data_IF_351061542864
#
_entry.id   IF_351061542864
#
_cell.length_a   1.000
_cell.length_b   1.000
_cell.length_c   1.000
_cell.angle_alpha   90.00
_cell.angle_beta   90.00
_cell.angle_gamma   90.00
#
_symmetry.space_group_name_H-M   'P 1'
#
loop_
_entity.id
_entity.type
_entity.pdbx_description
1 polymer ?
#
# COMPACT_ATOMS: atom_id res chain seq x y z
N UNK A 1 -33.59 9.50 -21.38
CA UNK A 1 -33.17 9.01 -20.33
C UNK A 1 -31.55 8.45 -21.05
N UNK A 2 -30.88 9.34 -21.35
CA UNK A 2 -29.25 9.26 -22.39
C UNK A 2 -28.54 9.95 -21.92
N UNK A 3 -27.74 9.56 -20.47
CA UNK A 3 -27.06 10.59 -19.56
C UNK A 3 -25.82 9.56 -19.14
N UNK A 4 -25.13 8.33 -19.32
CA UNK A 4 -24.62 6.97 -19.16
C UNK A 4 -24.00 7.09 -19.38
N UNK A 5 -22.98 7.60 -20.50
CA UNK A 5 -22.18 7.33 -21.76
C UNK A 5 -20.73 8.41 -21.51
N UNK A 6 -21.08 9.94 -20.78
CA UNK A 6 -20.42 10.79 -20.72
C UNK A 6 -19.76 10.39 -19.39
N UNK A 7 -19.95 9.69 -17.93
CA UNK A 7 -19.00 10.08 -17.37
C UNK A 7 -18.03 8.77 -17.18
N UNK A 8 -18.47 7.77 -17.93
CA UNK A 8 -17.24 6.78 -18.34
C UNK A 8 -15.78 7.25 -18.95
N UNK A 9 -16.29 8.36 -19.89
CA UNK A 9 -15.23 8.76 -20.51
C UNK A 9 -14.23 9.74 -20.14
N UNK A 10 -14.70 10.45 -18.56
CA UNK A 10 -13.64 10.99 -18.20
C UNK A 10 -12.98 10.15 -17.21
N UNK A 11 -13.12 9.09 -17.05
CA UNK A 11 -11.86 8.03 -15.89
C UNK A 11 -10.31 8.46 -16.84
N UNK A 12 -9.43 8.78 -16.35
CA UNK A 12 -8.15 8.41 -16.87
C UNK A 12 -7.73 7.33 -17.18
N UNK A 13 -6.64 7.09 -18.08
CA UNK A 13 -5.82 6.05 -18.44
C UNK A 13 -5.02 5.85 -17.13
N UNK A 14 -5.04 4.64 -16.68
CA UNK A 14 -3.34 4.18 -15.43
C UNK A 14 -2.41 4.80 -15.58
N UNK A 15 -1.88 4.57 -17.28
CA UNK A 15 -0.80 5.38 -18.07
C UNK A 15 -0.21 6.80 -17.54
N UNK A 16 -1.77 7.42 -17.72
CA UNK A 16 -2.30 8.81 -17.49
C UNK A 16 -2.15 9.48 -15.63
N UNK A 17 -2.41 8.32 -14.80
CA UNK A 17 -2.28 8.34 -14.09
C UNK A 17 -0.93 8.05 -13.32
N UNK A 18 -0.43 6.90 -13.39
CA UNK A 18 0.99 6.79 -12.82
C UNK A 18 2.27 8.05 -13.57
N UNK A 19 2.00 8.52 -14.24
CA UNK A 19 2.50 9.71 -14.98
C UNK A 19 2.27 11.33 -14.41
N UNK A 20 1.31 11.10 -12.86
CA UNK A 20 1.42 12.40 -12.26
C UNK A 20 2.57 12.60 -11.39
N UNK A 21 2.99 13.48 -10.84
CA UNK A 21 4.02 13.75 -10.40
C UNK A 21 4.32 13.19 -8.72
N UNK A 22 2.88 13.27 -8.40
CA UNK A 22 2.76 12.65 -7.06
C UNK A 22 2.91 11.11 -6.71
N UNK A 23 2.55 10.18 -7.89
CA UNK A 23 3.13 8.86 -7.86
C UNK A 23 4.37 8.73 -8.28
N UNK A 24 4.63 9.79 -9.02
CA UNK A 24 6.49 9.68 -9.47
C UNK A 24 7.59 9.50 -8.15
N UNK A 25 7.01 10.66 -7.13
CA UNK A 25 7.75 10.29 -6.17
C UNK A 25 7.93 9.24 -5.32
N UNK A 26 6.61 8.63 -5.65
CA UNK A 26 6.49 7.16 -4.74
C UNK A 26 6.96 5.92 -5.51
N UNK A 27 7.11 5.97 -6.97
CA UNK A 27 7.85 5.38 -7.67
C UNK A 27 9.60 4.85 -7.11
N UNK A 28 10.05 6.02 -6.58
CA UNK A 28 11.28 5.73 -6.23
C UNK A 28 11.15 4.92 -4.49
N UNK A 29 10.56 4.46 -3.75
CA UNK A 29 9.96 3.60 -2.86
C UNK A 29 9.08 2.28 -2.87
N UNK A 30 8.54 2.49 -3.85
CA UNK A 30 7.48 1.36 -4.06
C UNK A 30 7.41 0.53 -5.36
N UNK A 31 7.53 -0.81 -6.14
CA UNK A 31 7.90 -0.75 -7.32
C UNK A 31 6.82 -0.31 -8.36
N UNK A 32 6.90 -0.44 -9.15
CA UNK A 32 6.21 -0.03 -10.44
C UNK A 32 4.96 -1.04 -10.78
N UNK A 33 4.98 -2.47 -10.63
CA UNK A 33 4.17 -3.14 -10.60
C UNK A 33 2.99 -2.74 -9.27
N UNK A 34 3.52 -2.70 -8.11
CA UNK A 34 2.54 -2.35 -6.97
C UNK A 34 1.81 -0.89 -7.34
N UNK A 35 2.52 0.02 -7.82
CA UNK A 35 1.78 1.15 -8.09
C UNK A 35 0.38 0.71 -9.39
N UNK A 36 0.69 0.20 -10.58
CA UNK A 36 0.05 0.19 -11.48
C UNK A 36 -1.34 -1.29 -11.04
N UNK A 37 -0.97 -2.25 -10.03
CA UNK A 37 -2.09 -3.09 -9.43
C UNK A 37 -2.75 -2.38 -8.79
N UNK A 38 -2.57 -1.15 -7.99
CA UNK A 38 -3.49 -0.45 -7.14
C UNK A 38 -3.99 0.89 -8.03
N UNK A 39 -3.43 1.08 -8.53
CA UNK A 39 -4.13 2.20 -9.94
C UNK A 39 -5.44 1.70 -10.49
N UNK A 40 -4.97 0.73 -11.13
CA UNK A 40 -6.31 -0.29 -12.03
C UNK A 40 -7.37 -0.64 -10.55
N UNK A 41 -6.86 -1.45 -9.92
CA UNK A 41 -8.13 -1.71 -8.95
C UNK A 41 -9.16 -0.31 -8.22
N UNK A 42 -8.60 0.98 -8.17
CA UNK A 42 -8.89 1.69 -7.62
C UNK A 42 -9.73 2.36 -8.77
N UNK A 43 -9.31 2.33 -10.14
CA UNK A 43 -9.91 2.70 -11.12
C UNK A 43 -11.38 2.30 -11.47
N UNK A 44 -10.96 0.57 -11.27
CA UNK A 44 -12.15 -0.80 -11.35
C UNK A 44 -13.22 0.12 -10.19
N UNK A 45 -12.92 0.16 -9.08
CA UNK A 45 -13.84 0.85 -7.92
C UNK A 45 -14.82 2.03 -8.71
N UNK A 46 -14.15 3.09 -8.97
CA UNK A 46 -14.79 4.10 -9.69
C UNK A 46 -15.55 4.15 -10.26
N UNK A 47 -15.36 3.04 -11.65
CA UNK A 47 -16.19 2.14 -12.76
C UNK A 47 -17.16 1.76 -11.73
N UNK A 48 -16.93 0.82 -10.74
CA UNK A 48 -17.86 0.36 -10.12
C UNK A 48 -19.06 1.48 -9.64
N UNK A 49 -18.51 2.75 -8.78
CA UNK A 49 -19.01 3.48 -8.29
C UNK A 49 -20.25 4.24 -9.53
N UNK A 50 -19.41 4.46 -10.54
CA UNK A 50 -20.34 5.49 -11.91
C UNK A 50 -21.74 4.41 -12.40
N UNK A 51 -21.09 3.31 -12.15
CA UNK A 51 -22.15 2.52 -12.74
C UNK A 51 -23.68 2.27 -11.80
N UNK A 52 -23.36 2.85 -10.36
CA UNK A 52 -24.37 3.13 -9.61
C UNK A 52 -24.75 4.33 -9.36
N UNK A 53 -23.98 5.42 -10.19
CA UNK A 53 -24.68 6.30 -10.39
C UNK A 53 -24.57 7.63 -9.47
N UNK A 54 -23.08 7.39 -8.80
CA UNK A 54 -22.00 8.16 -8.46
C UNK A 54 -21.52 9.12 -9.24
N UNK A 55 -21.30 10.46 -8.50
CA UNK A 55 -20.22 11.79 -9.38
C UNK A 55 -19.06 10.77 -9.73
N UNK A 56 -18.68 11.28 -10.65
CA UNK A 56 -16.91 10.65 -11.10
C UNK A 56 -16.23 11.47 -10.33
N UNK A 57 -15.40 10.63 -9.69
CA UNK A 57 -13.89 11.89 -8.80
C UNK A 57 -13.30 12.45 -9.63
N UNK A 58 -12.82 13.76 -9.05
CA UNK A 58 -11.70 14.51 -10.64
C UNK A 58 -10.75 13.54 -10.79
N UNK A 59 -9.64 14.29 -11.55
CA UNK A 59 -8.21 13.23 -11.40
C UNK A 59 -7.02 13.27 -10.56
N UNK A 60 -7.58 14.83 -9.45
CA UNK A 60 -6.93 14.76 -8.17
C UNK A 60 -7.28 13.87 -7.16
N UNK A 61 -8.65 13.73 -7.05
CA UNK A 61 -9.18 12.97 -5.93
C UNK A 61 -9.03 11.46 -6.42
N UNK A 62 -8.50 10.93 -7.04
CA UNK A 62 -8.25 9.69 -7.72
C UNK A 62 -6.75 9.25 -7.61
N UNK A 63 -5.49 10.29 -8.02
CA UNK A 63 -4.70 10.27 -7.46
C UNK A 63 -4.28 10.17 -5.68
N UNK A 64 -5.04 11.27 -5.28
CA UNK A 64 -4.62 11.08 -4.02
C UNK A 64 -5.37 9.82 -3.18
N UNK A 65 -6.66 9.23 -3.44
CA UNK A 65 -6.75 7.93 -3.09
C UNK A 65 -5.93 7.30 -3.20
N UNK A 66 -5.64 6.87 -4.16
CA UNK A 66 -4.14 5.99 -4.96
C UNK A 66 -2.59 5.81 -4.49
N UNK A 67 -2.45 7.54 -3.46
CA UNK A 67 -1.41 7.65 -3.16
C UNK A 67 -1.12 7.31 -1.32
N UNK A 68 -2.55 8.08 -1.03
CA UNK A 68 -3.07 7.21 0.34
C UNK A 68 -2.71 5.70 0.21
N UNK A 69 -3.92 5.19 -0.67
CA UNK A 69 -3.41 3.63 -0.53
C UNK A 69 -2.21 2.77 -0.38
N UNK A 70 -1.63 3.32 -1.32
CA UNK A 70 -0.18 2.95 -1.26
C UNK A 70 0.54 2.97 0.05
N UNK A 71 0.68 4.16 0.47
CA UNK A 71 1.18 4.80 2.11
C UNK A 71 0.72 4.23 3.16
N UNK A 72 -0.46 3.75 2.88
CA UNK A 72 -0.85 3.00 3.91
C UNK A 72 -0.68 1.17 4.31
N UNK A 73 -0.63 0.53 2.76
CA UNK A 73 -0.16 -0.27 2.65
C UNK A 73 1.73 -0.51 3.18
N UNK A 74 2.21 0.51 2.59
CA UNK A 74 3.88 0.59 3.08
C UNK A 74 3.89 0.24 4.16
N UNK A 75 2.75 0.73 5.40
CA UNK A 75 2.87 1.37 6.67
C UNK A 75 2.41 0.06 7.42
N UNK A 76 1.91 -1.00 6.66
CA UNK A 76 1.77 -2.41 7.14
C UNK A 76 3.16 -3.39 7.70
N UNK A 77 3.63 -3.46 8.54
CA UNK A 77 4.56 -3.75 9.01
C UNK A 77 4.71 -4.30 10.47
N UNK A 78 5.44 -4.87 11.33
CA UNK A 78 5.61 -4.82 12.72
C UNK A 78 6.45 -3.66 12.85
N UNK A 79 5.70 -3.02 13.67
CA UNK A 79 6.20 -1.43 14.25
C UNK A 79 6.80 -2.29 15.61
N UNK A 80 7.49 -1.32 16.25
CA UNK A 80 8.53 -1.32 17.76
C UNK A 80 7.38 -0.45 18.12
N UNK A 81 7.15 -1.16 19.63
CA UNK A 81 6.02 -0.71 20.62
C UNK A 81 6.77 -0.44 21.76
N UNK A 82 6.41 0.65 23.02
CA UNK A 82 6.78 0.28 24.33
C UNK A 82 6.36 -0.66 24.57
N UNK A 83 6.51 -1.45 25.72
CA UNK A 83 5.49 -2.20 26.68
C UNK A 83 5.28 -1.35 27.97
N UNK A 84 4.33 -0.79 28.16
CA UNK A 84 3.98 -0.63 29.25
C UNK A 84 2.94 -1.17 30.54
N UNK A 85 2.65 -2.08 30.05
CA UNK A 85 1.53 -3.31 30.47
C UNK A 85 2.44 -3.55 31.68
N UNK A 86 3.78 -4.12 31.71
CA UNK A 86 4.46 -4.59 32.68
C UNK A 86 4.64 -6.54 32.76
N UNK A 87 4.05 -6.80 32.18
CA UNK A 87 4.10 -8.30 31.17
C UNK A 87 4.90 -8.69 30.53
N UNK A 88 6.24 -9.32 31.13
CA UNK A 88 7.02 -9.95 30.20
C UNK A 88 7.09 -10.76 29.30
N UNK A 89 6.27 -11.65 29.18
CA UNK A 89 5.67 -12.32 27.83
C UNK A 89 4.71 -12.27 27.51
N UNK A 90 4.27 -11.15 26.67
CA UNK A 90 3.16 -10.74 26.10
C UNK A 90 2.87 -11.10 25.01
N UNK A 91 1.87 -11.81 24.55
CA UNK A 91 1.50 -12.69 22.87
C UNK A 91 0.98 -11.91 22.24
N UNK A 92 0.07 -10.35 22.02
CA UNK A 92 -0.02 -9.49 21.21
C UNK A 92 0.99 -9.16 20.83
N UNK A 93 2.53 -8.78 21.31
CA UNK A 93 3.41 -7.97 21.38
C UNK A 93 4.71 -8.70 21.11
N UNK A 94 4.56 -10.03 20.16
CA UNK A 94 5.62 -10.32 19.85
C UNK A 94 6.53 -11.66 20.83
N UNK A 95 5.68 -11.72 22.51
CA UNK A 95 5.97 -12.54 23.44
C UNK A 95 7.18 -11.96 23.89
N UNK A 96 8.77 -13.21 24.04
CA UNK A 96 9.86 -12.06 24.66
C UNK A 96 10.74 -11.85 23.45
N UNK A 97 11.33 -10.24 23.73
CA UNK A 97 12.48 -9.71 22.80
C UNK A 97 13.44 -10.83 22.57
N UNK A 98 13.95 -10.81 21.26
CA UNK A 98 15.54 -11.20 21.25
C UNK A 98 16.50 -10.49 21.61
N UNK A 99 17.77 -11.30 22.21
CA UNK A 99 18.99 -10.96 22.77
C UNK A 99 19.65 -10.94 21.73
N UNK A 100 20.84 -9.49 21.68
CA UNK A 100 21.31 -8.99 20.96
C UNK A 100 21.99 -10.72 20.13
N UNK A 101 22.51 -11.26 21.22
CA UNK A 101 23.38 -12.25 20.05
C UNK A 101 22.79 -13.43 19.53
N UNK A 102 21.13 -13.51 19.82
CA UNK A 102 20.62 -14.19 19.13
C UNK A 102 20.10 -13.84 17.71
N UNK A 103 20.13 -11.87 17.85
CA UNK A 103 19.26 -11.29 16.34
C UNK A 103 20.86 -11.47 15.54
N UNK A 104 22.04 -11.63 16.18
CA UNK A 104 23.05 -11.94 15.41
C UNK A 104 23.25 -13.18 14.98
N UNK A 105 23.31 -14.54 15.86
CA UNK A 105 22.90 -15.44 14.84
C UNK A 105 22.08 -15.86 13.99
N UNK A 106 20.66 -15.09 13.84
CA UNK A 106 19.83 -15.20 12.92
C UNK A 106 20.06 -14.53 11.52
N UNK A 107 20.88 -13.66 12.15
CA UNK A 107 21.41 -12.64 10.35
C UNK A 107 21.66 -13.46 9.85
N UNK A 108 23.07 -14.07 10.35
CA UNK A 108 24.62 -14.82 9.88
C UNK A 108 23.54 -15.83 9.31
N UNK A 109 22.77 -16.58 10.19
CA UNK A 109 22.31 -17.84 9.49
C UNK A 109 21.22 -17.50 7.98
N UNK A 110 20.74 -16.68 8.26
CA UNK A 110 19.83 -16.30 6.84
C UNK A 110 20.66 -15.11 5.65
N UNK A 111 21.46 -14.90 5.92
CA UNK A 111 22.63 -14.48 5.09
C UNK A 111 23.32 -15.67 3.21
N UNK A 112 22.99 -16.56 3.93
CA UNK A 112 24.04 -17.71 3.17
C UNK A 112 23.46 -18.98 3.15
N UNK A 113 23.76 -19.93 2.34
CA UNK A 113 23.86 -21.19 2.59
C UNK A 113 24.54 -21.85 4.10
N UNK A 114 24.25 -22.05 5.00
CA UNK A 114 24.42 -22.88 6.12
C UNK A 114 24.62 -24.23 6.42
N UNK A 115 25.12 -25.04 7.27
CA UNK A 115 25.34 -26.88 7.35
C UNK A 115 24.50 -26.78 8.26
N UNK A 116 23.16 -26.46 8.42
CA UNK A 116 21.95 -26.59 9.15
C UNK A 116 21.14 -28.00 8.43
#
# INVERSE_FOLDING_TARGET
MTESNSNFRSLPSVDKLISAERLQKISEIYSHETIVNLARQHLDEVRLSLSQGNPCPTFDEIVDAVVTRIQSLGSIGPRPVINATGVILHTNLGRAPLSADAIAAVKLASEGFNNL
#
